data_IF_890696400725
#
_entry.id   IF_890696400725
#
_cell.length_a   1.000
_cell.length_b   1.000
_cell.length_c   1.000
_cell.angle_alpha   90.00
_cell.angle_beta   90.00
_cell.angle_gamma   90.00
#
_symmetry.space_group_name_H-M   'P 1'
#
loop_
_entity.id
_entity.type
_entity.pdbx_description
1 polymer ?
#
# COMPACT_ATOMS: atom_id res chain seq x y z
N UNK A 1 18.13 16.70 -2.49
CA UNK A 1 16.87 18.09 -1.23
C UNK A 1 17.88 17.80 -0.27
N UNK A 2 17.71 19.51 0.50
CA UNK A 2 18.34 20.00 1.73
C UNK A 2 17.50 19.47 3.05
N UNK A 3 18.30 18.61 3.03
CA UNK A 3 17.50 18.32 5.10
C UNK A 3 18.21 19.34 6.11
N UNK A 4 17.25 20.21 6.18
CA UNK A 4 17.02 20.97 7.12
C UNK A 4 16.76 20.41 8.41
N UNK A 5 17.48 20.35 9.75
CA UNK A 5 17.62 19.85 10.97
C UNK A 5 16.24 20.71 11.69
N UNK A 6 15.32 21.44 11.18
CA UNK A 6 14.16 21.70 11.63
C UNK A 6 12.74 21.62 11.06
N UNK A 7 12.83 20.75 9.83
CA UNK A 7 11.68 20.02 9.59
C UNK A 7 11.79 18.75 9.12
N UNK A 8 10.76 18.07 9.87
CA UNK A 8 10.52 16.58 10.07
C UNK A 8 10.07 16.12 8.12
N UNK A 9 10.54 15.07 7.59
CA UNK A 9 10.84 14.78 6.73
C UNK A 9 10.29 13.12 6.76
N UNK A 10 8.55 13.23 6.01
CA UNK A 10 8.70 11.81 5.97
C UNK A 10 9.00 11.51 4.62
N UNK A 11 9.40 10.43 4.53
CA UNK A 11 9.64 9.34 2.85
C UNK A 11 8.62 8.96 2.61
N UNK A 12 7.60 8.80 3.01
CA UNK A 12 6.42 7.99 2.62
C UNK A 12 5.29 8.63 2.06
N UNK A 13 5.54 10.16 2.01
CA UNK A 13 4.53 11.39 1.67
C UNK A 13 4.86 10.72 -0.28
N UNK A 14 5.66 10.53 -0.60
CA UNK A 14 5.62 10.40 -2.36
C UNK A 14 5.85 9.49 -2.50
N UNK A 15 5.88 8.34 -1.66
CA UNK A 15 6.44 6.94 -2.15
C UNK A 15 5.45 6.58 -3.05
N UNK A 16 5.86 5.64 -3.93
CA UNK A 16 4.91 4.54 -4.40
C UNK A 16 4.85 3.46 -3.23
N UNK A 17 3.02 3.03 -3.52
CA UNK A 17 2.79 2.09 -2.30
C UNK A 17 3.42 0.89 -1.74
N UNK A 18 4.24 0.22 -3.40
CA UNK A 18 5.10 -0.86 -2.75
C UNK A 18 6.38 -0.42 -2.49
N UNK A 19 7.12 0.77 -2.39
CA UNK A 19 8.32 1.32 -1.33
C UNK A 19 7.84 1.34 -0.14
N UNK A 20 6.51 2.46 0.38
CA UNK A 20 6.05 2.31 1.50
C UNK A 20 5.74 1.13 2.53
N UNK A 21 5.19 -0.30 1.45
CA UNK A 21 4.75 -1.59 1.84
C UNK A 21 6.39 -2.19 2.30
N UNK A 22 7.77 -2.04 1.45
CA UNK A 22 8.86 -2.59 1.72
C UNK A 22 9.35 -1.80 3.06
N UNK A 23 9.57 -0.77 3.38
CA UNK A 23 9.81 0.20 4.48
C UNK A 23 9.60 -0.29 5.36
N UNK A 24 7.84 -0.75 5.57
CA UNK A 24 6.95 -0.93 6.69
C UNK A 24 7.00 -2.82 6.88
N UNK A 25 8.14 -3.16 6.30
CA UNK A 25 8.51 -4.99 6.51
C UNK A 25 7.36 -5.84 6.01
N UNK A 26 6.18 -5.04 4.58
CA UNK A 26 5.32 -6.07 4.44
C UNK A 26 5.65 -6.59 2.80
N UNK A 27 4.90 -7.58 2.45
CA UNK A 27 4.79 -7.99 0.95
C UNK A 27 3.95 -7.20 0.44
N UNK A 28 4.81 -6.20 -1.03
CA UNK A 28 3.15 -6.38 -1.59
C UNK A 28 3.36 -6.62 -3.11
N UNK A 29 2.30 -7.35 -3.80
CA UNK A 29 1.81 -8.27 -4.88
C UNK A 29 1.23 -6.94 -5.54
N UNK A 30 1.47 -6.48 -6.91
CA UNK A 30 0.71 -5.69 -7.45
C UNK A 30 0.13 -6.61 -8.87
N UNK A 31 -1.19 -6.04 -9.31
CA UNK A 31 -2.05 -7.14 -9.61
C UNK A 31 -2.24 -5.93 -10.29
N UNK A 32 -2.45 -6.18 -12.60
CA UNK A 32 -3.06 -5.45 -13.50
C UNK A 32 -4.68 -6.20 -14.13
N UNK A 33 -5.59 -5.35 -13.13
CA UNK A 33 -6.92 -6.23 -13.86
C UNK A 33 -7.51 -5.56 -14.83
N UNK A 34 -7.70 -5.94 -16.07
CA UNK A 34 -8.56 -5.23 -17.28
C UNK A 34 -10.11 -6.05 -17.01
N UNK A 35 -11.05 -4.25 -17.10
CA UNK A 35 -12.01 -4.64 -16.47
C UNK A 35 -12.99 -5.03 -17.94
N UNK A 36 -14.15 -5.18 -18.38
CA UNK A 36 -14.93 -5.37 -19.49
C UNK A 36 -14.83 -4.58 -20.60
N UNK A 37 -15.20 -3.13 -19.71
CA UNK A 37 -14.85 -2.19 -21.21
C UNK A 37 -13.81 -1.83 -21.14
N UNK A 38 -12.55 -2.25 -20.60
CA UNK A 38 -10.80 -2.19 -21.24
C UNK A 38 -10.02 -1.51 -20.20
N UNK A 39 -10.88 -0.87 -19.18
CA UNK A 39 -9.68 -0.16 -17.95
C UNK A 39 -8.69 -1.19 -17.76
N UNK A 40 -7.85 -0.78 -17.54
CA UNK A 40 -6.16 -1.21 -16.59
C UNK A 40 -6.39 -1.00 -15.32
N UNK A 41 -6.98 -1.81 -14.67
CA UNK A 41 -6.58 -1.19 -12.81
C UNK A 41 -5.41 -1.83 -12.24
N UNK A 42 -4.89 -1.35 -11.48
CA UNK A 42 -3.84 -1.39 -10.58
C UNK A 42 -4.41 -1.69 -9.19
N UNK A 43 -4.47 -3.29 -8.72
CA UNK A 43 -4.43 -3.41 -7.57
C UNK A 43 -3.43 -4.06 -6.59
N UNK A 44 -3.25 -3.55 -5.75
CA UNK A 44 -2.40 -3.88 -4.57
C UNK A 44 -2.72 -4.84 -3.45
N UNK A 45 -1.79 -6.25 -3.14
CA UNK A 45 -2.09 -7.04 -2.23
C UNK A 45 -1.15 -6.96 -1.66
N UNK A 46 -1.35 -6.79 -0.60
CA UNK A 46 -0.47 -7.08 0.78
C UNK A 46 -0.66 -8.45 1.29
N UNK A 47 0.69 -8.51 1.32
CA UNK A 47 0.71 -10.45 2.51
C UNK A 47 1.32 -10.64 3.38
N UNK A 48 0.94 -10.77 4.88
CA UNK A 48 1.11 -11.47 6.03
C UNK A 48 2.62 -11.22 6.21
N UNK A 49 3.42 -10.50 7.18
CA UNK A 49 4.84 -10.68 7.66
C UNK A 49 5.21 -11.87 7.63
N UNK A 50 4.56 -12.62 8.45
CA UNK A 50 5.10 -14.18 8.81
C UNK A 50 4.18 -15.03 7.94
N UNK A 51 4.84 -15.85 7.56
CA UNK A 51 4.66 -17.18 6.43
C UNK A 51 3.83 -18.01 7.19
N UNK A 52 3.99 -18.18 8.53
CA UNK A 52 3.26 -19.48 9.73
C UNK A 52 2.12 -19.05 9.65
N UNK A 53 1.11 -18.09 9.59
CA UNK A 53 -0.39 -18.73 9.66
C UNK A 53 -0.39 -19.15 8.85
N UNK A 54 -0.75 -20.33 9.21
CA UNK A 54 -1.46 -21.92 8.82
C UNK A 54 -2.20 -21.90 8.15
N UNK A 55 -3.38 -20.25 8.31
CA UNK A 55 -4.51 -20.80 8.06
C UNK A 55 -4.86 -20.34 6.41
N UNK A 56 -5.52 -20.50 5.59
CA UNK A 56 -5.90 -19.52 4.69
C UNK A 56 -6.61 -18.36 5.01
N UNK A 57 -5.93 -17.43 4.64
CA UNK A 57 -6.70 -16.31 4.94
C UNK A 57 -7.64 -15.84 4.20
N UNK A 58 -8.48 -15.02 4.70
CA UNK A 58 -9.71 -14.86 4.11
C UNK A 58 -9.10 -13.32 3.59
N UNK A 59 -9.37 -12.79 2.16
CA UNK A 59 -8.76 -11.84 1.70
C UNK A 59 -9.91 -10.57 1.75
N UNK A 60 -9.62 -9.52 2.43
CA UNK A 60 -10.19 -8.42 2.89
C UNK A 60 -10.08 -7.50 1.11
N UNK A 61 -11.31 -6.82 0.82
CA UNK A 61 -10.93 -6.02 -0.22
C UNK A 61 -11.23 -4.60 0.47
N UNK A 62 -10.52 -3.73 0.10
CA UNK A 62 -10.40 -2.19 0.40
C UNK A 62 -10.69 -1.25 -0.42
N UNK A 63 -11.71 -0.79 -0.75
CA UNK A 63 -12.35 0.15 -1.67
C UNK A 63 -12.06 1.54 -1.19
N UNK A 64 -11.35 2.45 -1.91
CA UNK A 64 -10.85 3.26 -1.40
C UNK A 64 -12.02 4.99 -1.95
N UNK A 65 -11.80 6.10 -1.42
CA UNK A 65 -13.24 6.71 -1.86
C UNK A 65 -13.41 7.43 -2.83
N UNK A 66 -13.69 8.63 -3.31
CA UNK A 66 -13.73 9.70 -4.40
C UNK A 66 -12.53 10.35 -4.00
N UNK A 67 -11.83 10.68 -5.06
CA UNK A 67 -10.65 11.64 -5.28
C UNK A 67 -9.28 11.53 -4.43
N UNK A 68 -9.60 10.07 -4.09
CA UNK A 68 -8.46 9.28 -3.35
C UNK A 68 -7.81 8.20 -4.19
N UNK A 69 -6.70 7.28 -3.80
CA UNK A 69 -6.43 6.16 -4.26
C UNK A 69 -5.95 5.33 -3.18
N UNK A 70 -6.08 4.05 -3.55
CA UNK A 70 -5.03 2.53 -2.75
C UNK A 70 -4.14 3.08 -1.47
N UNK A 71 -3.56 4.56 -2.01
CA UNK A 71 -2.27 4.83 -0.79
C UNK A 71 -2.58 5.31 0.69
N UNK A 72 -4.25 5.95 0.37
CA UNK A 72 -5.57 5.97 1.53
C UNK A 72 -4.95 5.37 2.76
N UNK A 73 -5.25 3.77 2.46
CA UNK A 73 -4.60 2.82 3.39
C UNK A 73 -3.06 2.68 3.79
N UNK A 74 -2.19 3.63 3.52
CA UNK A 74 -1.13 3.40 4.04
C UNK A 74 -0.50 4.80 4.84
N UNK A 75 -1.31 5.93 4.39
CA UNK A 75 -0.91 7.00 4.89
C UNK A 75 -0.81 7.41 6.65
N UNK A 76 -1.04 6.60 7.37
CA UNK A 76 -0.44 6.32 9.00
C UNK A 76 0.35 5.64 9.22
N UNK A 77 1.30 5.18 8.58
CA UNK A 77 2.58 3.87 8.24
C UNK A 77 2.03 2.91 9.17
N UNK A 78 2.90 2.51 10.23
CA UNK A 78 2.62 1.50 10.81
C UNK A 78 1.68 1.59 12.02
N UNK A 79 0.38 2.71 11.69
CA UNK A 79 -1.33 2.81 12.47
C UNK A 79 -1.77 2.88 11.44
N UNK A 80 -1.49 2.49 10.37
CA UNK A 80 -2.27 2.70 9.06
C UNK A 80 -2.83 0.72 9.53
N UNK A 81 -4.12 0.31 8.17
CA UNK A 81 -5.05 -0.68 8.57
C UNK A 81 -4.33 -1.81 8.27
#
# INVERSE_FOLDING_TARGET
>A
MNKSKKCFYNPDLNSAPSEIAIRHGFHLEEHRVTTQDGYILTIFRMKPKIKDIKSSQEPVILQHGIFVDSRSWFISGNSSL
#
